data_IF_155453217431
#
_entry.id   IF_155453217431
#
_cell.length_a   1.000
_cell.length_b   1.000
_cell.length_c   1.000
_cell.angle_alpha   90.00
_cell.angle_beta   90.00
_cell.angle_gamma   90.00
#
_symmetry.space_group_name_H-M   'P 1'
#
loop_
_entity.id
_entity.type
_entity.pdbx_description
1 polymer ?
#
# COMPACT_ATOMS: atom_id res chain seq x y z
N UNK A 1 -38.99 -17.57 -9.63
CA UNK A 1 -37.82 -17.59 -10.48
C UNK A 1 -37.40 -16.47 -10.36
N UNK A 2 -35.30 -16.41 -10.60
CA UNK A 2 -34.72 -15.33 -10.59
C UNK A 2 -35.00 -14.61 -11.90
N UNK A 3 -35.06 -13.21 -12.28
CA UNK A 3 -34.88 -12.51 -13.70
C UNK A 3 -33.98 -12.74 -14.28
N UNK A 4 -33.90 -12.76 -15.09
CA UNK A 4 -32.93 -12.83 -16.63
C UNK A 4 -32.33 -11.43 -16.47
N UNK A 5 -31.02 -11.22 -16.91
CA UNK A 5 -29.93 -10.28 -16.58
C UNK A 5 -29.94 -9.44 -17.96
N UNK A 6 -30.91 -8.53 -17.85
CA UNK A 6 -31.06 -7.79 -19.60
C UNK A 6 -30.31 -6.37 -19.36
N UNK A 7 -29.82 -6.37 -20.78
CA UNK A 7 -29.21 -5.00 -21.57
C UNK A 7 -29.32 -3.81 -20.55
N UNK A 8 -30.70 -3.62 -20.56
CA UNK A 8 -31.07 -2.09 -19.66
C UNK A 8 -30.51 -1.90 -18.00
N UNK A 9 -30.66 -3.16 -17.39
CA UNK A 9 -30.01 -3.98 -15.94
C UNK A 9 -28.22 -3.39 -15.80
N UNK A 10 -27.83 -3.83 -17.27
CA UNK A 10 -26.59 -3.71 -17.41
C UNK A 10 -26.05 -2.05 -17.84
N UNK A 11 -26.71 -1.22 -18.90
CA UNK A 11 -26.59 -0.44 -18.97
C UNK A 11 -26.73 0.93 -17.81
N UNK A 12 -27.60 0.50 -16.59
CA UNK A 12 -27.84 1.51 -15.53
C UNK A 12 -26.55 0.72 -14.32
N UNK A 13 -25.67 0.07 -14.40
CA UNK A 13 -25.07 -0.43 -13.66
C UNK A 13 -23.67 0.47 -13.40
N UNK A 14 -23.09 0.56 -12.25
CA UNK A 14 -22.53 1.41 -11.52
C UNK A 14 -21.28 0.51 -11.24
N UNK A 15 -20.12 0.74 -11.71
CA UNK A 15 -19.12 -0.28 -11.02
C UNK A 15 -18.21 0.74 -10.25
N UNK A 16 -18.63 0.30 -8.91
CA UNK A 16 -18.00 0.96 -7.88
C UNK A 16 -16.73 0.05 -7.27
N UNK A 17 -15.80 0.88 -7.71
CA UNK A 17 -14.34 -0.04 -8.07
C UNK A 17 -14.14 -0.90 -7.10
N UNK A 18 -14.43 -0.70 -5.84
CA UNK A 18 -14.11 -0.42 -4.45
C UNK A 18 -12.41 -0.56 -4.13
N UNK A 19 -12.39 -0.28 -2.80
CA UNK A 19 -10.85 -0.45 -2.88
C UNK A 19 -10.62 0.19 -1.72
N UNK A 20 -9.52 0.73 -0.95
CA UNK A 20 -8.60 1.23 0.04
C UNK A 20 -8.30 2.78 -0.56
N UNK A 21 -8.89 3.73 -0.27
CA UNK A 21 -8.74 5.33 -0.29
C UNK A 21 -7.54 5.21 -1.06
N UNK A 22 -6.59 5.99 -1.93
CA UNK A 22 -5.54 6.41 -2.56
C UNK A 22 -4.65 6.97 -0.75
N UNK A 23 -3.46 6.86 -1.01
CA UNK A 23 -3.01 7.31 -0.29
C UNK A 23 -2.32 8.94 -0.92
N UNK A 24 -2.62 9.75 0.14
CA UNK A 24 -2.09 11.02 0.04
C UNK A 24 -0.42 11.08 -0.36
N UNK A 25 0.53 10.27 0.78
CA UNK A 25 1.51 10.39 0.07
C UNK A 25 2.00 8.55 0.45
N UNK A 26 1.88 8.02 -1.04
CA UNK A 26 2.17 6.48 -0.79
C UNK A 26 3.89 6.05 -0.18
N UNK A 27 4.48 5.21 -0.18
CA UNK A 27 5.71 5.09 0.17
C UNK A 27 6.33 4.90 -1.14
N UNK A 28 7.37 5.10 -1.19
CA UNK A 28 7.86 4.80 -3.26
C UNK A 28 8.67 3.40 -2.86
N UNK A 29 8.73 2.63 -3.58
CA UNK A 29 9.90 1.39 -3.45
C UNK A 29 10.71 2.40 -4.23
N UNK A 30 12.04 2.17 -3.93
CA UNK A 30 13.33 3.03 -4.11
C UNK A 30 14.70 1.69 -3.87
N UNK A 31 15.33 1.86 -4.64
CA UNK A 31 16.80 0.68 -4.77
C UNK A 31 17.69 2.15 -4.15
N UNK A 32 18.31 1.71 -2.14
CA UNK A 32 18.96 2.64 -1.70
C UNK A 32 20.20 1.68 -1.31
N UNK A 33 21.20 2.19 -1.61
CA UNK A 33 22.30 1.27 -0.67
C UNK A 33 22.74 2.16 0.77
N UNK A 34 22.75 0.99 1.50
CA UNK A 34 22.98 1.24 3.00
C UNK A 34 24.36 0.33 3.62
N UNK A 35 25.13 0.92 4.89
CA UNK A 35 26.12 -0.07 4.92
C UNK A 35 25.87 -1.59 5.56
N UNK A 36 25.84 -3.02 5.76
CA UNK A 36 25.55 -3.49 6.25
C UNK A 36 25.39 -3.57 7.38
N UNK A 37 26.20 -3.58 8.18
CA UNK A 37 25.81 -2.83 9.75
C UNK A 37 24.23 -2.02 10.31
N UNK A 38 24.28 -0.93 9.37
CA UNK A 38 22.89 -0.24 9.59
C UNK A 38 21.74 -1.41 9.48
N UNK A 39 22.28 -2.08 8.39
CA UNK A 39 20.86 -2.85 7.68
C UNK A 39 20.68 -3.82 8.80
N UNK A 40 21.88 -4.41 9.45
CA UNK A 40 21.78 -5.67 10.74
C UNK A 40 21.20 -4.97 11.99
N UNK A 41 21.52 -3.64 12.45
CA UNK A 41 20.98 -3.18 13.29
C UNK A 41 19.59 -2.91 13.52
N UNK A 42 18.93 -2.50 12.02
CA UNK A 42 17.80 -2.36 11.99
C UNK A 42 17.01 -3.91 12.15
N UNK A 43 17.31 -4.80 11.61
CA UNK A 43 16.76 -5.74 11.35
C UNK A 43 16.52 -6.42 12.57
N UNK A 44 17.66 -6.12 13.44
CA UNK A 44 17.44 -6.65 15.03
C UNK A 44 16.47 -6.12 15.87
N UNK A 45 15.78 -4.59 15.46
CA UNK A 45 14.54 -4.04 16.25
C UNK A 45 13.31 -5.03 16.01
N UNK A 46 13.86 -6.37 14.96
CA UNK A 46 12.40 -6.98 15.21
C UNK A 46 11.64 -6.49 13.52
N UNK A 47 10.03 -7.44 13.58
CA UNK A 47 9.32 -7.35 12.63
C UNK A 47 8.65 -5.78 12.46
N UNK A 48 8.98 -5.22 11.54
CA UNK A 48 8.38 -4.02 11.15
C UNK A 48 9.83 -2.64 11.03
N UNK A 49 10.78 -3.09 10.90
CA UNK A 49 11.99 -2.13 11.13
C UNK A 49 12.25 -1.39 10.02
N UNK A 50 11.82 -1.45 9.10
CA UNK A 50 11.60 -0.61 7.89
C UNK A 50 10.79 0.16 8.03
N UNK A 51 9.49 -0.46 8.75
CA UNK A 51 8.61 1.31 9.00
C UNK A 51 9.00 2.05 10.05
N UNK A 52 9.94 1.71 11.06
CA UNK A 52 10.58 2.46 12.29
C UNK A 52 11.87 3.05 11.42
N UNK A 53 12.44 2.58 10.73
CA UNK A 53 13.09 3.28 10.02
C UNK A 53 13.00 4.80 9.46
N UNK A 54 11.75 4.10 8.29
CA UNK A 54 11.04 5.74 7.79
C UNK A 54 10.56 6.67 8.36
N UNK A 55 10.19 5.90 9.48
CA UNK A 55 9.11 6.71 9.98
C UNK A 55 10.40 7.42 10.66
N UNK A 56 11.53 7.12 11.60
CA UNK A 56 12.93 8.24 11.75
C UNK A 56 13.83 8.94 11.15
N UNK A 57 13.60 8.74 9.62
CA UNK A 57 14.01 9.15 8.17
C UNK A 57 13.17 10.47 7.80
N UNK A 58 11.68 10.41 8.53
CA UNK A 58 10.55 11.27 8.19
C UNK A 58 10.89 12.64 8.97
N UNK A 59 11.24 12.26 10.27
CA UNK A 59 11.66 13.31 11.09
C UNK A 59 12.57 14.00 10.98
N UNK A 60 12.09 15.20 10.13
CA UNK A 60 13.07 16.74 10.02
C UNK A 60 13.88 17.44 11.01
#
# INVERSE_FOLDING_TARGET
>A
ELPELTDEMLSRAKVNKGGRPCSPNPRKLISLRLPQDVIAFWKATGPGWQTRMAERLSQR
#
